data_IF_551548892653
#
_entry.id   IF_551548892653
#
_cell.length_a   1.000
_cell.length_b   1.000
_cell.length_c   1.000
_cell.angle_alpha   90.00
_cell.angle_beta   90.00
_cell.angle_gamma   90.00
#
_symmetry.space_group_name_H-M   'P 1'
#
loop_
_entity.id
_entity.type
_entity.pdbx_description
1 polymer ?
#
# COMPACT_ATOMS: atom_id res chain seq x y z
N UNK A 1 4.87 19.31 -9.71
CA UNK A 1 3.57 18.12 -10.11
C UNK A 1 4.06 17.16 -11.35
N UNK A 2 4.07 16.23 -11.15
CA UNK A 2 4.22 15.31 -12.09
C UNK A 2 2.69 15.67 -13.36
N UNK A 3 2.32 15.70 -14.24
CA UNK A 3 1.47 15.64 -15.24
C UNK A 3 0.88 13.99 -15.58
N UNK A 4 0.76 13.54 -14.12
CA UNK A 4 0.18 11.93 -14.38
C UNK A 4 -1.00 12.00 -15.17
N UNK A 5 -0.91 11.55 -16.46
CA UNK A 5 -2.08 10.96 -17.42
C UNK A 5 -3.14 10.09 -16.65
N UNK A 6 -4.26 9.95 -16.65
CA UNK A 6 -5.06 9.28 -15.90
C UNK A 6 -4.83 7.94 -16.26
N UNK A 7 -5.26 6.62 -15.35
CA UNK A 7 -5.20 5.15 -16.08
C UNK A 7 -5.68 5.53 -17.23
N UNK A 8 -6.95 5.83 -17.21
CA UNK A 8 -8.45 5.37 -17.96
C UNK A 8 -7.73 6.27 -19.36
N UNK A 9 -6.77 7.65 -19.12
CA UNK A 9 -6.55 8.27 -20.59
C UNK A 9 -5.09 7.35 -21.44
N UNK A 10 -4.28 6.20 -20.44
CA UNK A 10 -3.45 5.95 -20.79
C UNK A 10 -3.98 4.39 -21.29
N UNK A 11 -5.16 3.82 -21.06
CA UNK A 11 -6.10 2.56 -21.47
C UNK A 11 -6.52 3.33 -22.85
N UNK A 12 -7.23 4.15 -22.92
CA UNK A 12 -7.78 4.62 -23.91
C UNK A 12 -6.48 4.86 -25.30
N UNK A 13 -5.26 5.19 -24.92
CA UNK A 13 -3.60 5.60 -25.84
C UNK A 13 -3.56 4.08 -26.37
N UNK A 14 -3.88 2.91 -25.10
CA UNK A 14 -3.36 1.51 -25.31
C UNK A 14 -4.42 1.10 -26.94
N UNK A 15 -5.60 1.27 -26.45
CA UNK A 15 -6.54 0.83 -27.62
C UNK A 15 -6.80 1.23 -29.09
N UNK A 16 -6.38 2.25 -29.11
CA UNK A 16 -5.88 2.85 -30.08
C UNK A 16 -4.48 2.68 -30.74
N UNK A 17 -3.84 2.69 -30.19
CA UNK A 17 -2.45 1.80 -30.78
C UNK A 17 -2.78 0.68 -30.84
N UNK A 18 -3.30 -0.37 -30.80
CA UNK A 18 -4.08 -2.04 -31.23
C UNK A 18 -4.97 -1.51 -32.27
N UNK A 19 -5.74 -0.82 -31.92
CA UNK A 19 -6.33 -0.77 -33.76
C UNK A 19 -5.54 -0.33 -34.79
N UNK A 20 -4.66 0.91 -34.76
CA UNK A 20 -3.56 1.48 -35.35
C UNK A 20 -2.84 -0.14 -35.77
N UNK A 21 -2.12 -0.83 -34.97
CA UNK A 21 -1.76 -2.62 -34.78
C UNK A 21 -2.22 -3.16 -36.08
N UNK A 22 -3.52 -3.10 -36.20
CA UNK A 22 -4.29 -4.24 -36.48
C UNK A 22 -4.34 -3.61 -38.12
N UNK A 23 -4.52 -2.33 -38.58
CA UNK A 23 -4.67 -1.57 -39.94
C UNK A 23 -3.12 -1.71 -40.70
N UNK A 24 -2.56 -1.68 -39.63
CA UNK A 24 -0.86 -1.33 -40.47
C UNK A 24 -0.35 -3.00 -40.79
N UNK A 25 -1.07 -3.85 -39.82
CA UNK A 25 -0.55 -5.30 -40.24
C UNK A 25 -1.36 -6.11 -41.04
N UNK A 26 -2.40 -5.41 -41.64
CA UNK A 26 -3.32 -5.51 -42.90
C UNK A 26 -2.52 -5.33 -44.14
N UNK A 27 -1.67 -4.34 -43.97
CA UNK A 27 -1.15 -3.56 -45.12
C UNK A 27 0.35 -3.79 -45.27
N UNK A 28 0.93 -4.75 -44.35
CA UNK A 28 2.03 -5.40 -44.60
C UNK A 28 2.34 -6.64 -45.57
N UNK A 29 1.26 -6.91 -46.32
CA UNK A 29 1.48 -7.54 -47.37
C UNK A 29 0.90 -6.82 -48.69
N UNK A 30 1.01 -6.06 -48.87
CA UNK A 30 0.69 -4.90 -49.57
C UNK A 30 1.98 -3.90 -49.96
N UNK A 31 2.08 -3.01 -48.94
CA UNK A 31 3.18 -1.95 -49.23
C UNK A 31 5.30 -2.67 -48.50
N UNK A 32 4.72 -4.17 -47.96
CA UNK A 32 6.20 -4.49 -47.08
C UNK A 32 6.67 -3.66 -46.38
N UNK A 33 7.83 -3.91 -46.32
CA UNK A 33 9.10 -3.13 -45.91
C UNK A 33 8.49 -1.44 -44.97
N UNK A 34 8.36 -0.61 -45.46
CA UNK A 34 7.78 0.64 -44.76
C UNK A 34 6.63 0.29 -43.76
N UNK A 35 5.61 -0.99 -44.20
CA UNK A 35 4.42 -1.20 -43.01
C UNK A 35 4.81 -2.15 -41.86
N UNK A 36 6.01 -2.68 -42.17
CA UNK A 36 6.82 -3.85 -41.51
C UNK A 36 7.58 -2.46 -40.36
N UNK A 37 8.15 -1.75 -40.76
CA UNK A 37 9.06 -0.68 -39.84
C UNK A 37 8.10 -0.09 -39.09
N UNK A 38 6.56 0.46 -39.29
CA UNK A 38 5.72 0.74 -38.61
C UNK A 38 4.91 0.15 -37.70
N UNK A 39 5.09 -1.45 -38.05
CA UNK A 39 4.31 -2.19 -36.78
C UNK A 39 5.50 -2.46 -35.86
N UNK A 40 6.89 -1.99 -35.91
CA UNK A 40 8.01 -2.41 -35.11
C UNK A 40 7.45 -1.05 -33.92
N UNK A 41 7.66 0.76 -34.91
CA UNK A 41 7.19 0.92 -34.17
C UNK A 41 6.04 1.19 -33.18
N UNK A 42 5.14 0.66 -33.41
CA UNK A 42 3.66 0.71 -32.82
C UNK A 42 3.69 0.01 -31.56
N UNK A 43 4.47 -1.57 -31.75
CA UNK A 43 4.31 -2.40 -30.91
C UNK A 43 5.29 -1.75 -29.80
N UNK A 44 6.28 -1.02 -30.05
CA UNK A 44 6.85 -0.69 -28.91
C UNK A 44 6.45 0.56 -28.11
N UNK A 45 5.53 1.41 -28.68
CA UNK A 45 4.86 1.90 -28.28
C UNK A 45 3.88 1.72 -27.27
N UNK A 46 3.28 0.49 -27.74
CA UNK A 46 2.32 -0.23 -26.77
C UNK A 46 2.95 -0.90 -25.65
N UNK A 47 4.68 -1.26 -25.73
CA UNK A 47 5.03 -1.68 -24.99
C UNK A 47 5.27 -0.63 -23.40
N UNK A 48 5.83 0.56 -24.41
CA UNK A 48 6.23 1.75 -23.19
C UNK A 48 4.43 2.39 -22.35
N UNK A 49 3.75 2.09 -23.73
CA UNK A 49 2.15 2.38 -22.60
C UNK A 49 1.61 1.16 -21.63
N UNK A 50 1.72 0.27 -21.97
CA UNK A 50 1.87 -0.66 -20.78
C UNK A 50 2.37 -0.63 -19.34
N UNK A 51 3.66 -0.36 -19.71
CA UNK A 51 4.90 0.06 -18.40
C UNK A 51 4.05 1.39 -17.94
N UNK A 52 3.59 2.51 -18.70
CA UNK A 52 3.03 3.30 -17.70
C UNK A 52 1.99 3.19 -16.81
N UNK A 53 0.86 2.33 -17.69
CA UNK A 53 -0.22 2.20 -17.49
C UNK A 53 0.06 1.11 -15.88
N UNK A 54 1.11 0.47 -15.76
CA UNK A 54 1.61 -0.18 -14.75
C UNK A 54 2.12 0.50 -13.65
N UNK A 55 2.63 1.47 -13.91
CA UNK A 55 3.37 2.85 -12.63
C UNK A 55 2.19 3.49 -12.69
N UNK A 56 1.49 3.72 -13.56
CA UNK A 56 0.48 4.88 -13.34
C UNK A 56 -0.95 3.79 -12.02
N UNK A 57 -1.30 2.65 -11.97
CA UNK A 57 -1.97 1.77 -11.37
C UNK A 57 -1.30 1.90 -9.91
N UNK A 58 -0.04 1.39 -10.00
CA UNK A 58 1.02 1.46 -8.91
C UNK A 58 1.15 2.85 -8.24
N UNK A 59 1.14 3.89 -8.67
CA UNK A 59 0.88 5.57 -7.98
C UNK A 59 -0.58 5.67 -7.20
N UNK A 60 -1.40 5.40 -8.32
CA UNK A 60 -2.87 5.10 -7.62
C UNK A 60 -3.14 4.22 -6.70
N UNK A 61 -2.70 3.29 -6.14
CA UNK A 61 -3.11 2.58 -5.31
C UNK A 61 -2.26 2.59 -4.01
N UNK A 62 -1.06 3.38 -4.22
CA UNK A 62 0.16 4.37 -2.99
C UNK A 62 -1.03 5.48 -2.86
N UNK A 63 -1.80 5.80 -3.74
CA UNK A 63 -2.43 7.60 -3.42
C UNK A 63 -3.46 7.03 -2.64
N UNK A 64 -4.16 5.96 -3.03
CA UNK A 64 -5.51 5.54 -2.37
C UNK A 64 -5.19 5.26 -1.26
N UNK A 65 -4.11 4.63 -1.33
CA UNK A 65 -3.49 4.40 0.30
C UNK A 65 -3.35 5.47 1.17
N UNK A 66 -2.73 6.23 0.93
CA UNK A 66 -2.17 8.04 1.63
C UNK A 66 -3.53 8.49 2.19
N UNK A 67 -4.32 8.83 1.01
CA UNK A 67 -5.62 9.17 1.30
C UNK A 67 -6.39 8.96 2.24
N UNK A 68 -6.62 7.44 2.43
CA UNK A 68 -6.87 6.70 3.55
C UNK A 68 -6.61 7.15 4.88
N UNK A 69 -5.02 6.73 5.04
CA UNK A 69 -4.14 6.89 5.68
C UNK A 69 -4.26 8.05 6.28
N UNK A 70 -4.24 9.07 5.56
CA UNK A 70 -4.07 10.67 5.75
C UNK A 70 -6.00 11.16 7.04
N UNK A 71 -6.50 10.26 7.10
CA UNK A 71 -7.43 10.45 8.59
C UNK A 71 -6.85 10.04 9.78
N UNK A 72 -5.80 9.76 9.85
CA UNK A 72 -5.00 9.42 10.94
C UNK A 72 -4.09 10.65 11.58
N UNK A 73 -3.82 10.72 12.44
CA UNK A 73 -3.22 12.16 13.18
C UNK A 73 -2.21 11.83 13.53
N UNK A 74 -2.19 10.72 14.42
CA UNK A 74 -1.17 10.44 15.84
C UNK A 74 -1.93 8.90 15.98
N UNK A 75 -0.65 7.99 16.59
CA UNK A 75 -0.75 6.73 17.24
C UNK A 75 0.64 6.01 18.15
N UNK A 76 0.16 5.73 19.04
CA UNK A 76 1.60 5.82 20.47
C UNK A 76 1.17 4.30 21.08
N UNK A 77 2.21 3.73 21.52
CA UNK A 77 1.72 2.58 22.28
C UNK A 77 2.14 2.91 23.48
N UNK A 78 1.76 2.59 24.29
CA UNK A 78 2.03 2.78 26.06
C UNK A 78 1.88 1.45 26.41
N UNK A 79 3.31 0.75 27.23
CA UNK A 79 3.28 -0.32 27.45
C UNK A 79 4.10 -0.27 29.06
N UNK A 80 4.06 -0.95 30.04
CA UNK A 80 4.75 -1.54 31.22
C UNK A 80 5.59 -3.00 30.61
N UNK A 81 6.58 -2.77 30.73
CA UNK A 81 8.22 -3.67 30.09
C UNK A 81 7.84 -4.93 31.16
N UNK A 82 7.18 -6.03 30.48
CA UNK A 82 6.70 -7.04 31.00
C UNK A 82 8.89 -7.90 30.96
N UNK A 83 8.46 -9.24 31.66
CA UNK A 83 9.31 -10.37 31.43
C UNK A 83 9.20 -11.06 30.02
N UNK A 84 8.47 -10.63 28.92
CA UNK A 84 8.28 -11.21 27.59
C UNK A 84 7.12 -10.29 26.73
N UNK A 85 7.48 -10.38 25.50
CA UNK A 85 6.61 -9.71 24.21
C UNK A 85 5.36 -10.32 24.91
N UNK A 86 5.10 -11.69 24.79
CA UNK A 86 3.86 -12.17 24.86
C UNK A 86 2.97 -12.10 26.55
N UNK A 87 3.53 -11.67 27.86
CA UNK A 87 3.47 -11.39 28.85
C UNK A 87 2.84 -9.80 29.08
N UNK A 88 3.34 -9.08 28.19
CA UNK A 88 3.25 -7.44 28.44
C UNK A 88 1.85 -6.94 27.44
N UNK A 89 1.26 -6.18 28.32
CA UNK A 89 -0.02 -5.48 27.93
C UNK A 89 0.20 -4.31 26.90
N UNK A 90 -0.10 -4.26 25.97
CA UNK A 90 -0.01 -2.84 24.90
C UNK A 90 -1.26 -2.38 25.02
N UNK A 91 -1.15 -1.22 25.52
CA UNK A 91 -2.32 -0.01 25.49
C UNK A 91 -2.08 0.79 24.24
N UNK A 92 -2.99 0.59 23.27
CA UNK A 92 -2.65 1.66 21.71
C UNK A 92 -3.72 2.95 21.49
N UNK A 93 -2.95 3.88 21.90
CA UNK A 93 -3.63 5.21 21.25
C UNK A 93 -3.73 5.89 20.06
N UNK A 94 -5.09 5.96 19.60
CA UNK A 94 -4.87 6.51 18.32
C UNK A 94 -5.98 7.64 17.85
N UNK A 95 -5.75 8.68 17.16
CA UNK A 95 -6.08 9.97 16.69
C UNK A 95 -7.06 9.45 15.36
N UNK A 96 -7.99 9.69 14.65
CA UNK A 96 -8.91 9.44 13.72
C UNK A 96 -9.57 10.42 13.48
N UNK A 97 -9.89 11.22 12.27
CA UNK A 97 -11.00 11.95 12.25
C UNK A 97 -12.39 10.98 11.72
N UNK A 98 -13.40 11.76 12.52
CA UNK A 98 -14.59 10.94 12.23
C UNK A 98 -16.08 11.73 12.47
N UNK A 99 -16.84 11.53 11.75
CA UNK A 99 -17.87 12.30 11.27
C UNK A 99 -18.43 12.65 12.70
N UNK A 100 -18.43 13.64 13.26
CA UNK A 100 -19.83 14.27 14.68
C UNK A 100 -21.17 14.55 13.41
N UNK A 101 -21.80 14.12 13.99
CA UNK A 101 -23.52 14.65 13.33
C UNK A 101 -23.93 15.62 14.17
N UNK A 102 -23.78 16.22 15.78
CA UNK A 102 -23.90 17.21 16.28
C UNK A 102 -23.28 18.73 15.70
N UNK A 103 -22.16 18.30 15.27
CA UNK A 103 -21.30 19.75 14.73
C UNK A 103 -21.46 20.04 12.97
N UNK A 104 -22.02 18.32 12.57
CA UNK A 104 -21.89 18.60 11.10
C UNK A 104 -20.43 18.47 10.11
N UNK A 105 -19.77 18.45 10.70
CA UNK A 105 -17.97 18.10 10.69
C UNK A 105 -17.22 17.15 11.11
N UNK A 106 -16.18 16.77 10.18
CA UNK A 106 -15.31 15.72 10.79
C UNK A 106 -14.17 15.89 11.69
N UNK A 107 -14.02 15.46 13.27
CA UNK A 107 -13.37 16.00 14.02
C UNK A 107 -12.40 14.91 14.03
N UNK A 108 -11.05 15.16 14.48
CA UNK A 108 -10.02 14.03 14.99
C UNK A 108 -11.17 13.44 16.95
N UNK A 109 -11.19 12.38 16.28
CA UNK A 109 -11.92 11.61 17.38
C UNK A 109 -10.69 10.87 18.20
N UNK A 110 -10.17 10.56 19.60
CA UNK A 110 -9.27 9.76 20.26
C UNK A 110 -10.10 7.98 20.72
N UNK A 111 -9.02 7.18 19.97
CA UNK A 111 -9.42 6.13 20.29
C UNK A 111 -8.47 5.55 20.54
N UNK A 112 -8.88 3.75 21.80
CA UNK A 112 -8.10 3.35 22.54
C UNK A 112 -8.75 2.04 22.19
N UNK A 113 -7.77 1.48 22.14
CA UNK A 113 -7.68 -0.24 22.06
C UNK A 113 -6.66 -1.04 23.19
N UNK A 114 -6.88 -2.30 23.74
CA UNK A 114 -5.65 -2.89 24.32
C UNK A 114 -5.43 -4.16 23.38
N UNK A 115 -4.20 -3.76 23.34
CA UNK A 115 -3.48 -4.92 22.23
C UNK A 115 -3.48 -4.65 20.60
N UNK A 116 -2.78 -5.06 19.96
CA UNK A 116 -2.75 -4.82 18.18
C UNK A 116 -3.57 -5.58 17.81
N UNK A 117 -3.92 -6.92 18.43
CA UNK A 117 -4.89 -7.84 17.53
C UNK A 117 -6.56 -6.69 17.87
N UNK A 118 -6.95 -5.97 18.02
CA UNK A 118 -7.95 -5.14 18.88
C UNK A 118 -7.67 -3.60 18.01
N UNK A 119 -6.67 -3.36 17.12
CA UNK A 119 -6.69 -2.82 16.45
C UNK A 119 -7.80 -2.41 15.05
N UNK A 120 -8.13 -1.39 14.46
CA UNK A 120 -8.66 -1.67 13.17
C UNK A 120 -7.57 -2.06 12.10
N UNK A 121 -7.84 -2.40 10.84
CA UNK A 121 -7.21 -2.66 9.59
C UNK A 121 -6.25 -1.37 9.31
N UNK A 122 -6.50 -0.21 9.32
CA UNK A 122 -6.22 0.97 8.79
C UNK A 122 -5.13 1.38 9.71
N UNK A 123 -5.68 1.87 11.07
CA UNK A 123 -4.66 1.79 12.08
C UNK A 123 -3.37 1.42 12.68
N UNK A 124 -4.14 -0.33 12.05
CA UNK A 124 -2.38 -1.20 11.95
C UNK A 124 -1.85 -0.82 10.89
N UNK A 125 -1.84 -0.77 9.83
CA UNK A 125 -1.64 0.07 8.57
C UNK A 125 -1.16 0.80 8.68
N UNK A 126 -1.59 2.05 9.23
CA UNK A 126 -0.67 3.35 10.00
C UNK A 126 0.24 3.41 10.66
N UNK A 127 -0.29 2.44 11.88
CA UNK A 127 1.05 1.70 12.32
C UNK A 127 2.75 1.46 12.03
N UNK A 128 2.49 0.44 10.64
CA UNK A 128 3.52 -0.28 9.89
C UNK A 128 4.06 1.03 9.13
N UNK A 129 3.56 1.23 8.46
CA UNK A 129 4.25 2.09 7.39
C UNK A 129 4.12 3.51 7.07
N UNK A 130 3.80 4.59 8.48
CA UNK A 130 3.64 5.68 8.57
C UNK A 130 4.56 5.92 10.20
N UNK A 131 4.29 5.06 11.06
CA UNK A 131 4.50 5.73 12.12
C UNK A 131 5.51 4.06 12.49
N UNK A 132 6.19 3.55 11.93
CA UNK A 132 6.78 2.30 12.50
C UNK A 132 7.58 2.39 13.48
N UNK A 133 8.03 3.94 14.33
CA UNK A 133 8.78 4.03 15.51
C UNK A 133 7.91 4.00 16.67
N UNK A 134 7.11 3.79 16.48
CA UNK A 134 5.61 3.81 17.50
C UNK A 134 5.58 2.54 18.25
N UNK A 135 6.31 1.74 17.24
CA UNK A 135 6.68 -0.13 17.66
C UNK A 135 6.79 -0.32 18.75
N UNK A 136 6.69 -0.63 19.47
CA UNK A 136 7.95 -1.68 20.74
C UNK A 136 8.51 -2.02 20.18
N UNK A 137 10.11 -1.99 20.24
CA UNK A 137 11.43 -2.61 19.95
C UNK A 137 11.54 -4.02 19.96
N UNK A 138 11.20 -4.25 21.26
CA UNK A 138 11.18 -5.65 21.90
C UNK A 138 10.13 -6.87 20.33
N UNK A 139 8.81 -6.01 19.71
CA UNK A 139 8.37 -6.31 18.60
C UNK A 139 9.14 -6.68 17.48
N UNK A 140 9.97 -5.41 17.17
CA UNK A 140 10.68 -5.17 16.06
C UNK A 140 11.94 -6.03 16.45
N UNK A 141 12.31 -6.75 17.27
CA UNK A 141 13.32 -7.07 17.28
C UNK A 141 13.40 -9.12 17.05
N UNK A 142 11.72 -9.00 16.90
CA UNK A 142 11.16 -10.60 16.03
C UNK A 142 11.36 -10.72 14.56
N UNK A 143 11.82 -9.63 14.00
CA UNK A 143 11.94 -9.73 12.70
C UNK A 143 12.49 -8.10 12.24
N UNK A 144 14.29 -8.23 12.70
CA UNK A 144 14.99 -7.07 12.48
C UNK A 144 15.07 -6.48 10.72
N UNK A 145 14.35 -4.89 10.67
CA UNK A 145 14.25 -4.50 9.58
C UNK A 145 13.17 -5.10 8.53
N UNK A 146 12.20 -5.43 9.22
CA UNK A 146 10.87 -6.15 8.34
C UNK A 146 9.55 -5.80 9.46
N UNK A 147 8.79 -4.38 9.86
CA UNK A 147 7.61 -4.93 10.60
C UNK A 147 7.04 -5.04 10.25
N UNK A 148 6.39 -5.85 9.57
CA UNK A 148 4.75 -6.95 8.78
C UNK A 148 5.60 -8.22 9.58
N UNK A 149 6.71 -8.66 9.17
CA UNK A 149 7.17 -9.85 9.65
C UNK A 149 7.39 -10.01 11.32
N UNK A 150 7.73 -8.55 11.80
CA UNK A 150 7.74 -8.80 13.08
C UNK A 150 6.49 -9.01 14.06
N UNK A 151 5.25 -8.43 13.19
CA UNK A 151 3.89 -8.45 13.78
C UNK A 151 3.52 -9.98 13.78
N UNK A 152 3.77 -10.55 12.33
CA UNK A 152 3.09 -11.55 11.60
C UNK A 152 3.82 -13.22 12.90
N UNK A 153 5.10 -12.86 13.41
CA UNK A 153 5.69 -13.55 14.15
C UNK A 153 4.93 -13.39 15.89
N UNK A 154 4.73 -12.14 16.18
CA UNK A 154 4.10 -11.40 17.54
C UNK A 154 2.61 -12.09 17.18
N UNK A 155 2.12 -12.02 16.52
CA UNK A 155 0.50 -11.75 16.36
C UNK A 155 0.41 -14.07 16.07
N UNK A 156 1.12 -14.72 15.71
CA UNK A 156 1.27 -16.18 15.59
C UNK A 156 1.81 -16.46 16.86
N UNK A 157 2.79 -15.87 17.50
CA UNK A 157 3.23 -16.59 18.69
C UNK A 157 1.98 -16.06 19.89
N UNK A 158 1.26 -15.09 19.51
CA UNK A 158 0.37 -14.56 20.62
C UNK A 158 -0.90 -15.68 20.87
N UNK A 159 -1.30 -16.21 19.56
CA UNK A 159 -2.03 -17.17 19.45
C UNK A 159 -1.80 -17.92 19.68
N UNK A 160 -0.64 -18.94 19.36
CA UNK A 160 -0.14 -20.19 19.70
C UNK A 160 0.40 -20.30 21.63
N UNK A 161 0.50 -19.29 22.01
CA UNK A 161 0.99 -19.16 23.51
C UNK A 161 2.73 -19.01 23.96
N UNK A 162 3.23 -18.92 22.66
CA UNK A 162 4.94 -19.07 22.21
C UNK A 162 5.08 -18.20 21.54
N UNK A 163 6.50 -17.79 21.66
CA UNK A 163 7.35 -17.14 20.28
C UNK A 163 8.00 -18.47 20.05
N UNK A 164 8.47 -18.25 19.01
CA UNK A 164 9.80 -19.54 18.26
C UNK A 164 10.82 -18.52 18.50
N UNK A 165 11.80 -18.18 19.10
CA UNK A 165 13.08 -17.19 19.38
C UNK A 165 13.61 -17.69 17.88
N UNK A 166 13.73 -16.54 16.51
CA UNK A 166 14.49 -16.77 15.49
C UNK A 166 15.89 -16.81 15.93
N UNK A 167 16.31 -17.40 15.86
CA UNK A 167 18.09 -18.48 16.33
C UNK A 167 18.55 -17.26 15.29
N UNK A 168 18.96 -15.94 15.66
CA UNK A 168 19.98 -15.30 14.61
C UNK A 168 21.36 -15.38 14.66
#
# INVERSE_FOLDING_TARGET
>A
MKNVRSSAAIVAEIEALRADLRKVNAAVDIIGKPAVSKVEQITDALKVAQDKLADALADEVVEARNKRLSSFTDIRVDYARGNSVLSTAFTIHYNRSSYDYRIGMSVPQSHKCNGFAALDDHAFEYLLNVKPEAIPAEILALAPGDPHAAFDVYLAGKRRGYLKALVV
#
